data_IF_903835384949
#
_entry.id   IF_903835384949
#
_cell.length_a   1.000
_cell.length_b   1.000
_cell.length_c   1.000
_cell.angle_alpha   90.00
_cell.angle_beta   90.00
_cell.angle_gamma   90.00
#
_symmetry.space_group_name_H-M   'P 1'
#
loop_
_entity.id
_entity.type
_entity.pdbx_description
1 polymer ?
#
# COMPACT_ATOMS: atom_id res chain seq x y z
N UNK A 1 32.70 7.51 -2.20
CA UNK A 1 31.40 7.92 -2.59
C UNK A 1 31.62 9.29 -2.55
N UNK A 2 30.13 9.64 -3.67
CA UNK A 2 30.39 11.25 -4.16
C UNK A 2 28.88 11.52 -3.70
N UNK A 3 28.68 12.27 -2.78
CA UNK A 3 27.22 13.00 -2.63
C UNK A 3 27.01 13.82 -3.57
N UNK A 4 25.62 13.62 -4.06
CA UNK A 4 25.19 14.83 -4.64
C UNK A 4 24.21 15.40 -3.92
N UNK A 5 24.14 16.55 -3.90
CA UNK A 5 23.21 17.36 -2.51
C UNK A 5 22.42 17.97 -3.71
N UNK A 6 20.84 18.35 -3.95
CA UNK A 6 20.30 19.26 -4.38
C UNK A 6 19.26 19.69 -2.56
N UNK A 7 19.48 20.96 -2.26
CA UNK A 7 18.97 21.05 -1.35
C UNK A 7 17.48 22.16 -1.45
N UNK A 8 17.03 22.14 -2.85
CA UNK A 8 15.89 22.85 -3.51
C UNK A 8 15.12 21.49 -4.40
N UNK A 9 15.76 20.82 -4.44
CA UNK A 9 15.00 20.01 -5.08
C UNK A 9 13.67 19.35 -4.53
N UNK A 10 12.25 19.79 -5.18
CA UNK A 10 11.55 19.41 -4.75
C UNK A 10 10.14 17.98 -5.44
N UNK A 11 10.18 17.83 -6.31
CA UNK A 11 9.61 17.04 -7.11
C UNK A 11 11.23 16.26 -8.12
N UNK A 12 10.72 15.29 -8.25
CA UNK A 12 11.23 14.10 -9.57
C UNK A 12 10.15 13.53 -10.20
N UNK A 13 10.05 13.34 -11.57
CA UNK A 13 9.12 12.64 -12.18
C UNK A 13 9.91 12.76 -13.74
N UNK A 14 10.14 11.19 -13.29
CA UNK A 14 10.42 10.70 -14.61
C UNK A 14 9.78 9.90 -15.45
N UNK A 15 9.44 9.74 -16.78
CA UNK A 15 8.49 9.31 -17.47
C UNK A 15 9.18 8.59 -19.21
N UNK A 16 8.97 7.28 -19.13
CA UNK A 16 9.07 6.23 -20.47
C UNK A 16 10.68 6.19 -20.45
N UNK A 17 11.35 5.92 -19.86
CA UNK A 17 12.93 5.81 -19.42
C UNK A 17 13.15 4.69 -19.05
N UNK A 18 12.43 3.64 -20.48
CA UNK A 18 12.80 2.45 -20.41
C UNK A 18 14.23 1.27 -20.02
N UNK A 19 15.37 2.22 -20.29
CA UNK A 19 16.83 2.25 -19.96
C UNK A 19 17.08 2.45 -18.56
N UNK A 20 16.85 3.46 -17.84
CA UNK A 20 17.03 3.93 -16.90
C UNK A 20 17.10 2.50 -15.85
N UNK A 21 17.99 2.64 -15.13
CA UNK A 21 18.46 1.86 -13.66
C UNK A 21 18.54 1.88 -12.45
N UNK A 22 19.28 3.31 -12.62
CA UNK A 22 19.30 3.77 -11.27
C UNK A 22 19.83 5.37 -11.55
N UNK A 23 19.93 6.59 -10.70
CA UNK A 23 19.89 7.94 -10.84
C UNK A 23 21.59 7.81 -11.65
N UNK A 24 22.47 6.87 -10.49
CA UNK A 24 24.05 6.93 -10.74
C UNK A 24 24.54 5.54 -10.70
N UNK A 25 25.69 5.33 -11.18
CA UNK A 25 26.70 3.50 -11.36
C UNK A 25 27.58 3.81 -10.47
N UNK A 26 27.58 2.76 -9.29
CA UNK A 26 28.77 3.26 -8.00
C UNK A 26 28.14 3.26 -6.93
N UNK A 27 28.96 3.76 -5.92
CA UNK A 27 28.64 4.17 -4.83
C UNK A 27 28.65 5.23 -4.49
N UNK A 28 27.40 6.29 -4.67
CA UNK A 28 26.43 7.05 -4.72
C UNK A 28 25.32 7.59 -3.73
N UNK A 29 25.33 8.91 -3.12
CA UNK A 29 23.78 9.11 -2.04
C UNK A 29 23.90 10.46 -2.78
N UNK A 30 22.31 10.63 -2.64
CA UNK A 30 21.46 11.70 -3.26
C UNK A 30 20.97 12.09 -2.29
N UNK A 31 21.13 13.11 -1.72
CA UNK A 31 20.60 14.17 -0.94
C UNK A 31 19.54 15.67 -1.38
N UNK A 32 18.39 14.79 -1.06
CA UNK A 32 17.28 15.47 -1.80
C UNK A 32 16.60 16.20 -0.16
N UNK A 33 17.21 17.41 0.29
CA UNK A 33 16.25 17.29 1.44
C UNK A 33 14.90 17.84 1.32
N UNK A 34 14.80 18.87 0.41
CA UNK A 34 13.18 19.67 -0.23
C UNK A 34 12.31 18.64 -0.59
N UNK A 35 12.51 17.34 -0.70
CA UNK A 35 11.78 16.43 -1.95
C UNK A 35 10.80 16.20 -1.43
N UNK A 36 9.43 16.29 -2.37
CA UNK A 36 8.29 16.26 -1.81
C UNK A 36 7.43 15.40 -2.40
N UNK A 37 7.97 15.11 -3.81
CA UNK A 37 7.26 14.22 -4.93
C UNK A 37 8.29 13.37 -6.00
N UNK A 38 8.00 12.51 -5.38
CA UNK A 38 8.25 11.20 -6.59
C UNK A 38 6.84 11.15 -7.80
N UNK A 39 7.31 10.93 -9.22
CA UNK A 39 6.43 10.41 -10.11
C UNK A 39 7.28 9.78 -10.80
N UNK A 40 7.43 8.07 -11.03
CA UNK A 40 7.69 7.17 -12.36
C UNK A 40 6.32 6.59 -12.51
N UNK A 41 6.51 7.30 -14.43
CA UNK A 41 5.74 6.34 -15.52
C UNK A 41 6.34 5.52 -16.46
N UNK A 42 6.09 4.33 -16.64
CA UNK A 42 6.36 3.75 -17.49
C UNK A 42 8.64 3.76 -17.14
N UNK A 43 8.42 3.36 -16.58
CA UNK A 43 9.93 3.33 -15.52
C UNK A 43 10.68 1.57 -14.96
N UNK A 44 10.48 0.54 -16.68
CA UNK A 44 10.16 -0.56 -16.24
C UNK A 44 11.36 -1.08 -15.47
N UNK A 45 12.46 -0.48 -15.83
CA UNK A 45 13.98 -1.06 -15.04
C UNK A 45 14.41 -0.43 -13.70
N UNK A 46 13.50 0.54 -13.21
CA UNK A 46 13.75 1.20 -12.00
C UNK A 46 13.71 0.58 -10.59
N UNK A 47 14.96 0.52 -9.98
CA UNK A 47 14.23 0.34 -8.52
C UNK A 47 14.59 1.31 -7.80
N UNK A 48 13.72 1.86 -6.78
CA UNK A 48 13.26 2.59 -6.08
C UNK A 48 14.07 3.25 -4.85
N UNK A 49 14.07 1.57 -3.91
CA UNK A 49 14.49 1.44 -2.48
C UNK A 49 15.56 0.26 -2.34
N UNK A 50 16.81 0.54 -2.47
CA UNK A 50 17.88 -0.93 -2.70
C UNK A 50 18.37 -0.89 -1.66
N UNK A 51 18.49 -1.62 -0.08
CA UNK A 51 19.33 -1.83 0.90
C UNK A 51 20.85 -2.09 0.35
N UNK A 52 21.91 -1.45 0.78
CA UNK A 52 23.25 -1.84 0.93
C UNK A 52 23.03 -2.78 2.32
N UNK A 53 24.07 -3.82 1.89
CA UNK A 53 23.81 -4.90 3.16
C UNK A 53 24.20 -3.87 4.81
N UNK A 54 23.71 -4.08 5.32
CA UNK A 54 24.73 -3.43 6.90
C UNK A 54 25.89 -4.30 6.82
N UNK A 55 26.87 -3.61 6.49
CA UNK A 55 28.46 -4.45 6.98
C UNK A 55 28.25 -4.85 8.79
N UNK A 56 28.02 -6.08 9.08
CA UNK A 56 28.41 -6.87 10.06
C UNK A 56 29.78 -6.92 9.78
N UNK A 57 30.94 -6.41 10.74
CA UNK A 57 32.09 -6.71 10.56
C UNK A 57 32.37 -8.13 10.97
N UNK A 58 32.55 -9.24 9.40
CA UNK A 58 33.08 -10.34 9.43
C UNK A 58 34.47 -10.24 9.16
N UNK A 59 35.87 -10.09 9.52
CA UNK A 59 37.00 -10.42 9.30
C UNK A 59 36.92 -11.64 8.87
N UNK A 60 37.07 -12.27 7.44
CA UNK A 60 38.10 -13.27 7.13
C UNK A 60 37.99 -12.67 5.61
N UNK A 61 39.40 -13.63 5.35
CA UNK A 61 39.82 -12.95 4.17
C UNK A 61 39.68 -13.56 2.86
N UNK A 62 39.62 -13.16 1.61
CA UNK A 62 39.77 -13.65 0.41
C UNK A 62 37.78 -14.77 0.68
N UNK A 63 36.94 -13.51 -0.59
CA UNK A 63 36.25 -14.25 -1.46
C UNK A 63 35.97 -12.88 -2.25
N UNK A 64 35.92 -13.25 -3.85
CA UNK A 64 35.70 -12.60 -4.63
C UNK A 64 34.48 -11.47 -4.71
N UNK A 65 34.87 -10.31 -4.76
CA UNK A 65 34.12 -9.12 -4.82
C UNK A 65 32.86 -9.21 -6.31
N UNK A 66 32.05 -9.87 -5.77
CA UNK A 66 30.49 -9.82 -6.53
C UNK A 66 29.82 -8.75 -6.56
N UNK A 67 30.16 -7.38 -6.85
CA UNK A 67 29.67 -6.25 -6.93
C UNK A 67 28.52 -6.07 -8.28
N UNK A 68 27.65 -6.25 -7.49
CA UNK A 68 26.48 -6.07 -8.36
C UNK A 68 26.25 -4.34 -8.18
N UNK A 69 26.82 -3.46 -9.17
CA UNK A 69 27.27 -2.20 -9.15
C UNK A 69 26.01 -1.09 -9.12
N UNK A 70 24.71 -1.49 -9.13
CA UNK A 70 23.37 -0.38 -8.99
C UNK A 70 23.05 -0.53 -7.63
N UNK A 71 23.30 1.12 -7.14
CA UNK A 71 22.33 1.68 -5.91
C UNK A 71 21.01 2.21 -6.29
N UNK A 72 20.24 2.11 -5.47
CA UNK A 72 18.46 2.40 -5.68
C UNK A 72 18.69 3.98 -6.15
N UNK A 73 17.05 4.59 -6.29
CA UNK A 73 17.31 6.25 -6.64
C UNK A 73 17.02 6.75 -5.42
N UNK A 74 17.25 6.30 -4.10
CA UNK A 74 17.61 7.19 -3.04
C UNK A 74 18.26 5.76 -2.18
N UNK A 75 19.35 6.34 -1.72
CA UNK A 75 20.40 5.93 -0.41
C UNK A 75 19.79 6.67 0.70
N UNK A 76 19.64 6.42 1.91
CA UNK A 76 19.12 6.97 2.91
C UNK A 76 20.95 6.69 3.87
N UNK A 77 21.47 7.46 4.02
CA UNK A 77 22.57 7.97 4.87
C UNK A 77 22.26 7.40 6.22
N UNK A 78 22.39 7.03 6.68
CA UNK A 78 22.59 6.89 8.04
C UNK A 78 23.23 8.04 8.99
N UNK A 79 22.96 8.96 8.54
CA UNK A 79 24.06 10.18 9.28
C UNK A 79 23.14 10.27 10.83
N UNK A 80 24.03 9.98 11.88
CA UNK A 80 24.22 9.80 13.53
C UNK A 80 22.49 9.60 14.16
N UNK A 81 22.31 8.43 14.55
CA UNK A 81 21.22 7.87 15.69
C UNK A 81 22.24 7.82 16.72
N UNK A 82 23.79 8.62 16.76
CA UNK A 82 25.16 8.20 18.30
C UNK A 82 25.52 9.62 18.66
N UNK A 83 24.35 10.40 18.82
CA UNK A 83 24.85 11.49 20.16
C UNK A 83 24.15 12.92 20.42
N UNK A 84 23.52 12.69 21.28
CA UNK A 84 23.28 13.63 22.12
C UNK A 84 21.93 14.98 21.24
N UNK A 85 20.90 14.56 22.28
CA UNK A 85 19.98 15.49 22.53
C UNK A 85 20.64 17.40 21.90
N UNK A 86 20.01 17.62 21.06
CA UNK A 86 19.42 19.16 20.53
C UNK A 86 19.31 19.60 19.66
N UNK A 87 18.20 20.09 19.66
CA UNK A 87 17.48 20.98 18.42
C UNK A 87 17.19 20.69 16.56
N UNK A 88 16.53 20.48 16.87
CA UNK A 88 15.26 20.64 15.56
C UNK A 88 16.20 20.71 14.05
N UNK A 89 15.97 19.59 13.04
CA UNK A 89 16.10 19.48 11.91
C UNK A 89 15.23 19.18 11.10
N UNK A 90 14.00 19.75 10.81
CA UNK A 90 13.14 19.44 9.92
C UNK A 90 13.26 18.80 9.04
N UNK A 91 13.15 17.40 9.05
CA UNK A 91 13.21 16.75 7.70
C UNK A 91 12.39 16.86 6.35
N UNK A 92 12.51 17.22 5.59
CA UNK A 92 11.66 17.66 4.67
C UNK A 92 11.36 16.45 4.01
N UNK A 93 10.26 15.42 4.48
CA UNK A 93 9.61 14.01 3.97
C UNK A 93 9.01 13.51 2.84
N UNK A 94 9.14 13.00 1.99
CA UNK A 94 8.42 12.42 0.86
C UNK A 94 6.81 12.53 1.16
N UNK A 95 5.85 13.70 0.29
CA UNK A 95 5.06 13.64 0.86
C UNK A 95 3.59 12.62 -0.13
N UNK A 96 4.51 12.65 -1.44
CA UNK A 96 3.51 12.23 -2.52
C UNK A 96 4.54 11.03 -3.38
N UNK A 97 3.96 9.80 -3.80
CA UNK A 97 4.36 9.30 -4.00
C UNK A 97 3.51 8.20 -5.59
N UNK A 98 3.77 8.25 -6.91
CA UNK A 98 3.07 7.71 -7.76
C UNK A 98 3.60 7.33 -8.98
N UNK A 99 3.64 5.84 -9.11
CA UNK A 99 4.53 4.37 -9.44
C UNK A 99 2.69 4.27 -10.63
N UNK A 100 3.63 4.33 -11.63
CA UNK A 100 2.89 4.18 -12.89
C UNK A 100 3.72 3.16 -13.90
N UNK A 101 3.01 2.41 -14.10
CA UNK A 101 3.48 1.30 -15.06
C UNK A 101 4.68 0.60 -14.75
N UNK A 102 5.34 0.23 -13.64
CA UNK A 102 6.56 -0.26 -12.84
C UNK A 102 6.35 -2.05 -13.00
N UNK A 103 6.32 -2.19 -14.41
CA UNK A 103 6.27 -3.71 -14.26
C UNK A 103 7.64 -4.99 -13.14
N UNK A 104 8.23 -4.61 -13.27
CA UNK A 104 9.06 -5.42 -12.32
C UNK A 104 9.46 -4.80 -10.27
N UNK A 105 8.57 -3.43 -10.24
CA UNK A 105 8.67 -2.95 -9.15
C UNK A 105 8.05 -4.21 -8.23
N UNK A 106 8.67 -4.80 -7.64
CA UNK A 106 7.69 -5.94 -6.46
C UNK A 106 7.73 -5.62 -5.27
N UNK A 107 8.40 -4.40 -4.77
CA UNK A 107 8.28 -3.62 -3.38
C UNK A 107 9.19 -2.39 -3.44
N UNK A 108 7.74 -1.42 -2.97
CA UNK A 108 8.52 -0.04 -2.55
C UNK A 108 8.85 0.16 -1.71
N UNK A 109 9.31 -0.38 -0.50
CA UNK A 109 10.50 -0.46 0.12
C UNK A 109 10.91 -2.34 0.64
N UNK A 110 11.38 -2.92 0.89
CA UNK A 110 12.06 -4.16 1.34
C UNK A 110 12.17 -4.35 3.04
N UNK A 111 11.68 -5.79 3.63
CA UNK A 111 11.77 -5.67 5.06
C UNK A 111 13.57 -5.92 5.87
N UNK A 112 13.52 -5.29 6.71
CA UNK A 112 14.55 -5.05 7.48
C UNK A 112 15.08 -3.64 7.82
N UNK A 113 14.59 -2.84 6.94
CA UNK A 113 15.21 -1.09 7.07
C UNK A 113 14.19 0.12 7.75
N UNK A 114 15.17 0.29 8.41
CA UNK A 114 14.65 1.39 9.32
C UNK A 114 14.28 2.97 8.49
N UNK A 115 13.11 2.45 7.50
CA UNK A 115 12.62 3.62 6.62
C UNK A 115 12.04 4.21 7.46
N UNK A 116 11.81 4.73 8.67
CA UNK A 116 10.84 5.50 9.24
C UNK A 116 11.32 6.92 9.45
N UNK A 117 11.90 7.38 9.18
CA UNK A 117 11.93 8.94 8.54
C UNK A 117 11.83 9.39 7.15
N UNK A 118 11.28 8.07 6.40
CA UNK A 118 11.66 8.67 4.77
C UNK A 118 10.31 8.87 4.20
N UNK A 119 9.60 7.34 4.62
CA UNK A 119 7.95 6.93 4.05
C UNK A 119 7.47 7.80 5.20
N UNK A 120 7.53 7.90 6.62
CA UNK A 120 6.35 8.28 7.93
C UNK A 120 5.80 9.66 7.58
N UNK A 121 6.54 10.69 6.58
CA UNK A 121 5.30 11.72 6.01
C UNK A 121 4.42 11.97 4.96
N UNK A 122 4.86 10.42 4.18
CA UNK A 122 3.77 10.09 3.15
C UNK A 122 2.23 10.52 3.75
N UNK A 123 1.85 11.35 2.51
CA UNK A 123 0.68 12.30 2.35
C UNK A 123 -0.41 11.10 1.75
N UNK A 124 0.26 10.76 0.15
CA UNK A 124 -0.24 10.09 -0.74
C UNK A 124 0.41 8.89 -1.46
N UNK A 125 -0.49 8.47 -1.60
CA UNK A 125 0.42 6.96 -2.89
C UNK A 125 -0.63 6.49 -3.59
N UNK A 126 -0.12 6.72 -4.67
CA UNK A 126 -1.07 6.38 -5.65
C UNK A 126 -0.09 4.67 -6.58
N UNK A 127 -0.75 4.01 -6.93
CA UNK A 127 0.09 2.75 -7.65
C UNK A 127 -0.63 1.95 -8.71
N UNK A 128 -0.21 2.46 -9.93
CA UNK A 128 -1.25 1.85 -10.87
C UNK A 128 -0.36 1.05 -11.62
N UNK A 129 -0.95 -0.04 -12.08
CA UNK A 129 -0.56 -1.17 -13.27
C UNK A 129 1.17 -1.49 -12.82
N UNK A 130 1.32 -1.82 -11.13
CA UNK A 130 2.82 -2.13 -10.99
C UNK A 130 2.62 -3.70 -11.07
N UNK A 131 2.48 -4.86 -12.07
CA UNK A 131 1.94 -6.04 -11.67
C UNK A 131 2.85 -6.93 -10.77
N UNK A 132 3.92 -6.78 -10.59
CA UNK A 132 4.66 -7.59 -9.99
C UNK A 132 4.76 -7.53 -8.16
N UNK A 133 4.16 -5.92 -8.09
CA UNK A 133 4.06 -5.68 -6.81
C UNK A 133 3.80 -6.70 -5.80
N UNK A 134 4.33 -7.00 -4.77
CA UNK A 134 3.73 -8.43 -3.74
C UNK A 134 2.93 -7.95 -2.67
N UNK A 135 4.01 -6.58 -1.80
CA UNK A 135 2.79 -6.08 -0.78
C UNK A 135 2.84 -4.57 -1.21
N UNK A 136 2.57 -3.69 -0.34
CA UNK A 136 2.70 -2.24 -0.32
C UNK A 136 4.02 -1.57 -0.05
N UNK A 137 4.13 -2.18 1.40
CA UNK A 137 4.88 -2.12 2.38
C UNK A 137 5.70 -3.09 3.32
N UNK A 138 6.62 -3.25 4.15
CA UNK A 138 6.72 -4.56 4.78
C UNK A 138 6.04 -3.65 6.37
N UNK A 139 5.95 -4.54 7.03
CA UNK A 139 5.24 -4.48 8.62
C UNK A 139 5.96 -3.08 9.08
N UNK A 140 7.40 -2.94 9.27
CA UNK A 140 8.23 -2.08 9.75
C UNK A 140 7.82 -0.50 9.15
N UNK A 141 6.77 -0.54 8.24
CA UNK A 141 6.51 0.96 7.79
C UNK A 141 5.35 1.42 8.53
N UNK A 142 5.65 2.70 9.19
CA UNK A 142 4.10 3.65 9.10
C UNK A 142 3.55 5.15 9.06
N UNK A 143 2.51 4.88 8.59
CA UNK A 143 1.79 6.07 7.73
C UNK A 143 0.98 6.51 8.25
N UNK A 144 1.75 7.79 9.51
CA UNK A 144 1.04 8.89 10.70
C UNK A 144 0.63 10.23 9.63
N UNK A 145 1.45 10.06 8.58
CA UNK A 145 0.13 11.70 7.76
C UNK A 145 -0.49 10.96 6.46
N UNK A 146 -0.68 9.72 5.82
CA UNK A 146 -0.94 9.39 5.09
C UNK A 146 -2.76 9.86 5.07
N UNK A 147 -3.51 10.63 4.22
CA UNK A 147 -4.42 11.19 3.99
C UNK A 147 -5.21 10.19 2.47
N UNK A 148 -4.20 9.66 1.14
CA UNK A 148 -4.85 9.27 -0.03
C UNK A 148 -3.81 7.70 0.06
N UNK A 149 -4.92 6.57 -0.35
CA UNK A 149 -3.67 5.42 -1.03
C UNK A 149 -5.00 5.18 -2.36
N UNK A 150 -4.49 5.15 -3.32
CA UNK A 150 -5.15 4.84 -4.52
C UNK A 150 -3.96 3.60 -4.95
N UNK A 151 -4.59 2.31 -5.61
CA UNK A 151 -4.04 0.65 -5.77
C UNK A 151 -4.68 0.42 -7.03
N UNK A 152 -4.67 0.90 -8.32
CA UNK A 152 -5.44 0.06 -9.26
C UNK A 152 -4.28 -0.62 -10.63
N UNK A 153 -4.92 -1.96 -10.40
CA UNK A 153 -4.51 -3.04 -11.56
C UNK A 153 -2.95 -3.24 -10.96
N UNK A 154 -3.17 -3.53 -9.62
CA UNK A 154 -1.59 -4.42 -9.44
C UNK A 154 -1.99 -5.84 -9.04
N UNK A 155 -1.82 -6.83 -9.89
CA UNK A 155 -2.08 -8.01 -10.15
C UNK A 155 -1.06 -8.92 -9.60
N UNK A 156 0.23 -8.58 -8.62
CA UNK A 156 0.78 -9.46 -7.86
C UNK A 156 0.26 -9.53 -6.05
N UNK A 157 -0.71 -8.31 -6.26
CA UNK A 157 -0.85 -8.20 -4.54
C UNK A 157 -1.89 -9.51 -4.14
N UNK A 158 -1.28 -10.64 -3.20
CA UNK A 158 -2.17 -10.86 -2.76
C UNK A 158 -3.07 -10.02 -1.22
N UNK A 159 -2.18 -9.57 -0.78
CA UNK A 159 -2.18 -8.88 0.70
C UNK A 159 -1.66 -7.15 0.09
N UNK A 160 -2.78 -6.07 0.42
CA UNK A 160 -2.18 -4.62 0.68
C UNK A 160 -1.35 -4.50 1.11
N UNK A 161 -1.58 -4.34 2.81
CA UNK A 161 -0.81 -4.11 3.67
C UNK A 161 -1.18 -4.96 5.34
N UNK A 162 0.01 -4.80 5.90
CA UNK A 162 -0.29 -5.69 6.90
C UNK A 162 -0.95 -4.79 8.50
N UNK A 163 -1.47 -5.84 9.48
CA UNK A 163 -2.16 -5.29 10.51
C UNK A 163 -1.42 -4.79 11.04
N UNK A 164 -0.16 -4.34 11.52
CA UNK A 164 0.97 -3.02 11.53
C UNK A 164 0.70 -1.92 10.83
N UNK A 165 0.57 -1.74 9.86
CA UNK A 165 0.48 -0.66 8.88
C UNK A 165 -0.78 -0.21 8.69
N UNK A 166 -2.11 -0.81 8.95
CA UNK A 166 -3.55 -0.61 9.17
C UNK A 166 -3.15 0.21 10.25
N UNK A 167 -3.12 0.01 11.35
CA UNK A 167 -3.10 0.58 13.05
C UNK A 167 -2.58 1.97 12.29
N UNK A 168 -1.62 2.30 11.51
CA UNK A 168 -0.76 3.51 11.93
C UNK A 168 -1.62 4.86 10.63
N UNK A 169 -3.00 4.24 9.89
CA UNK A 169 -3.53 4.61 9.04
C UNK A 169 -4.80 5.46 9.74
N UNK A 170 -4.39 6.20 10.59
CA UNK A 170 -5.79 6.92 11.75
C UNK A 170 -5.75 8.22 10.53
N UNK A 171 -5.12 9.16 9.81
CA UNK A 171 -5.43 10.26 9.23
C UNK A 171 -5.66 10.03 7.67
N UNK A 172 -6.11 8.60 7.79
CA UNK A 172 -6.26 7.97 5.56
C UNK A 172 -7.73 8.43 5.92
N UNK A 173 -8.29 9.51 4.54
CA UNK A 173 -9.38 10.34 4.31
C UNK A 173 -9.82 9.02 3.67
N UNK A 174 -9.42 8.68 2.39
CA UNK A 174 -9.76 8.35 0.99
C UNK A 174 -8.70 7.12 0.67
N UNK A 175 -9.33 5.70 0.56
CA UNK A 175 -8.49 4.84 0.49
C UNK A 175 -9.61 4.44 -1.11
N UNK A 176 -8.25 3.82 -2.43
CA UNK A 176 -9.54 3.39 -3.44
C UNK A 176 -8.21 2.48 -3.73
N UNK A 177 -9.08 1.12 -4.40
CA UNK A 177 -8.40 -0.61 -4.77
C UNK A 177 -9.40 -0.95 -5.88
N UNK A 178 -8.81 -0.71 -6.95
CA UNK A 178 -9.27 -1.34 -8.43
C UNK A 178 -9.07 -2.06 -9.39
N UNK A 179 -9.47 -3.13 -10.10
CA UNK A 179 -8.94 -4.06 -10.96
C UNK A 179 -7.81 -4.77 -10.13
N UNK A 180 -7.08 -5.03 -8.97
CA UNK A 180 -6.28 -6.01 -8.40
C UNK A 180 -7.20 -7.02 -8.15
N UNK A 181 -6.74 -8.29 -9.36
CA UNK A 181 -7.64 -9.20 -9.39
C UNK A 181 -7.19 -10.31 -8.45
N UNK A 182 -6.24 -10.56 -8.07
CA UNK A 182 -5.48 -11.59 -6.91
C UNK A 182 -5.53 -11.12 -5.40
N UNK A 183 -5.93 -9.63 -5.42
CA UNK A 183 -6.17 -9.33 -4.02
C UNK A 183 -7.06 -10.25 -3.54
N UNK A 184 -6.38 -10.78 -1.93
CA UNK A 184 -7.80 -11.70 -1.13
C UNK A 184 -7.88 -11.21 0.12
N UNK A 185 -7.28 -10.44 0.80
CA UNK A 185 -7.90 -9.65 1.90
C UNK A 185 -6.89 -7.99 1.65
N UNK A 186 -7.41 -6.76 2.11
CA UNK A 186 -6.74 -5.58 2.11
C UNK A 186 -5.63 -5.52 3.11
N UNK A 187 -5.99 -5.98 4.49
CA UNK A 187 -5.29 -5.84 6.10
C UNK A 187 -4.66 -7.66 5.48
N UNK A 188 -3.97 -7.96 6.20
CA UNK A 188 -3.27 -9.15 6.03
C UNK A 188 -3.28 -9.46 8.19
N UNK A 189 -3.87 -10.02 8.44
CA UNK A 189 -4.37 -10.40 9.61
C UNK A 189 -3.33 -11.32 11.07
N UNK A 190 -2.39 -11.89 9.97
CA UNK A 190 -1.58 -13.04 10.49
C UNK A 190 0.04 -12.69 11.43
N UNK A 191 -0.49 -11.55 11.90
CA UNK A 191 0.70 -10.80 12.67
C UNK A 191 0.91 -10.57 14.23
N UNK A 192 -0.92 -10.24 14.18
CA UNK A 192 -1.36 -10.02 15.86
C UNK A 192 -3.01 -10.08 15.64
N UNK A 193 -3.48 -11.39 16.80
CA UNK A 193 -4.83 -11.20 16.10
C UNK A 193 -5.84 -10.46 17.71
N UNK A 194 -4.99 -9.61 18.65
CA UNK A 194 -5.66 -9.32 19.61
C UNK A 194 -5.50 -7.82 19.76
N UNK A 195 -5.41 -7.20 18.96
CA UNK A 195 -5.33 -5.45 18.78
C UNK A 195 -6.36 -4.91 17.75
N UNK A 196 -7.30 -4.28 18.44
CA UNK A 196 -8.20 -3.27 17.29
C UNK A 196 -7.34 -2.47 16.17
N UNK A 197 -7.95 -2.11 14.90
CA UNK A 197 -7.63 -1.57 13.99
C UNK A 197 -9.12 -0.68 13.65
N UNK A 198 -8.62 0.81 13.82
CA UNK A 198 -9.04 1.81 13.60
C UNK A 198 -8.67 3.00 12.54
N UNK A 199 -9.29 2.96 11.60
CA UNK A 199 -9.41 4.16 10.84
C UNK A 199 -10.37 5.55 11.15
N UNK A 200 -9.50 5.88 11.84
CA UNK A 200 -10.36 7.27 12.48
C UNK A 200 -11.00 8.27 11.28
N UNK A 201 -10.39 8.19 10.60
CA UNK A 201 -10.43 9.95 9.79
C UNK A 201 -11.25 9.20 8.17
N UNK A 202 -11.19 7.82 8.05
CA UNK A 202 -11.61 7.05 6.51
C UNK A 202 -12.83 7.61 6.31
N UNK A 203 -13.15 8.48 5.26
CA UNK A 203 -14.93 8.49 4.93
C UNK A 203 -15.33 8.38 3.25
N UNK A 204 -14.27 8.07 2.39
CA UNK A 204 -14.42 7.30 1.13
C UNK A 204 -13.58 5.66 1.30
N UNK A 205 -14.34 4.75 1.22
CA UNK A 205 -14.12 3.71 0.74
C UNK A 205 -14.40 3.12 -0.55
N UNK A 206 -13.40 2.65 -1.41
CA UNK A 206 -13.63 2.29 -2.78
C UNK A 206 -13.37 0.74 -3.22
N UNK A 207 -13.70 -0.10 -3.28
CA UNK A 207 -13.41 -1.38 -4.35
C UNK A 207 -14.39 -1.77 -4.90
N UNK A 208 -13.64 -1.45 -6.31
CA UNK A 208 -13.61 -2.07 -7.81
C UNK A 208 -13.04 -3.10 -8.48
N UNK A 209 -14.08 -4.44 -8.76
CA UNK A 209 -13.34 -5.14 -9.63
C UNK A 209 -12.44 -6.14 -8.76
N UNK A 210 -12.11 -6.50 -7.83
CA UNK A 210 -11.66 -7.29 -6.92
C UNK A 210 -12.08 -8.60 -7.06
N UNK A 211 -11.71 -9.61 -8.08
CA UNK A 211 -12.20 -10.70 -8.38
C UNK A 211 -11.71 -11.91 -7.10
N UNK A 212 -10.95 -12.31 -6.19
CA UNK A 212 -10.15 -12.68 -5.14
C UNK A 212 -10.50 -12.27 -4.12
N UNK A 213 -11.25 -11.02 -3.85
CA UNK A 213 -11.38 -10.38 -2.58
C UNK A 213 -12.12 -11.09 -1.69
N UNK A 214 -11.83 -11.95 -0.41
CA UNK A 214 -12.96 -12.13 0.38
C UNK A 214 -13.52 -11.79 1.34
N UNK A 215 -12.71 -10.36 1.63
CA UNK A 215 -12.87 -9.61 2.95
C UNK A 215 -12.19 -8.33 2.87
N UNK A 216 -12.42 -7.46 3.78
CA UNK A 216 -11.80 -6.54 4.35
C UNK A 216 -9.99 -6.59 5.00
N UNK A 217 -10.46 -7.50 6.30
CA UNK A 217 -9.34 -8.35 6.83
C UNK A 217 -9.15 -9.56 7.14
N UNK A 218 -8.36 -10.46 7.22
CA UNK A 218 -7.75 -11.63 7.15
C UNK A 218 -7.71 -11.78 8.82
N UNK A 219 -7.96 -10.86 9.75
CA UNK A 219 -8.03 -10.95 11.10
C UNK A 219 -8.95 -10.95 11.57
N UNK A 220 -9.59 -12.04 12.72
CA UNK A 220 -10.61 -11.89 13.88
C UNK A 220 -10.89 -10.25 14.52
N UNK A 221 -9.73 -9.60 14.82
CA UNK A 221 -9.75 -7.81 15.66
C UNK A 221 -11.13 -7.17 15.01
N UNK A 222 -11.06 -6.07 15.86
CA UNK A 222 -12.37 -5.71 15.57
C UNK A 222 -11.92 -4.34 14.58
N UNK A 223 -12.35 -3.69 14.00
CA UNK A 223 -12.14 -3.08 13.06
C UNK A 223 -13.44 -1.53 12.90
N UNK A 224 -12.69 -0.58 13.26
CA UNK A 224 -13.46 0.68 14.02
C UNK A 224 -13.45 1.84 12.38
N UNK A 225 -14.71 2.15 11.89
CA UNK A 225 -14.59 3.53 11.26
C UNK A 225 -15.39 4.45 11.37
N UNK A 226 -14.73 5.32 12.81
CA UNK A 226 -16.01 6.30 12.89
C UNK A 226 -16.44 7.40 12.04
N UNK A 227 -15.75 7.51 10.82
CA UNK A 227 -15.76 8.86 10.12
C UNK A 227 -16.60 8.56 8.56
N UNK A 228 -16.53 6.95 8.63
CA UNK A 228 -17.32 6.50 7.76
C UNK A 228 -18.12 6.98 6.93
N UNK A 229 -18.59 7.61 5.50
CA UNK A 229 -19.66 7.90 5.07
C UNK A 229 -19.69 7.45 4.32
N UNK A 230 -19.23 7.19 2.96
CA UNK A 230 -19.15 5.92 1.68
C UNK A 230 -18.15 4.89 1.42
N UNK A 231 -19.25 3.72 1.11
CA UNK A 231 -18.51 2.89 0.87
C UNK A 231 -19.22 2.17 -0.22
N UNK A 232 -17.73 1.88 -1.29
CA UNK A 232 -18.37 1.43 -2.83
C UNK A 232 -17.88 0.16 -3.10
N UNK A 233 -18.45 -0.54 -3.15
CA UNK A 233 -17.91 -1.91 -3.00
C UNK A 233 -18.65 -3.11 -4.49
N UNK A 234 -18.02 -2.44 -5.99
CA UNK A 234 -18.60 -3.30 -7.18
C UNK A 234 -17.57 -4.43 -7.77
N UNK A 235 -18.11 -5.13 -8.51
CA UNK A 235 -17.31 -6.04 -8.90
C UNK A 235 -16.49 -6.86 -8.04
N UNK A 236 -17.42 -7.12 -6.80
CA UNK A 236 -16.37 -7.96 -6.19
C UNK A 236 -16.56 -9.64 -5.94
N UNK A 237 -16.82 -10.42 -6.54
CA UNK A 237 -17.82 -11.40 -6.61
C UNK A 237 -17.51 -12.61 -5.20
N UNK A 238 -16.29 -12.44 -4.35
CA UNK A 238 -15.96 -13.61 -3.72
C UNK A 238 -16.12 -13.21 -2.47
N UNK A 239 -16.92 -11.54 -2.09
CA UNK A 239 -16.52 -10.81 -0.67
C UNK A 239 -18.14 -11.18 -0.11
N UNK A 240 -17.74 -12.07 0.61
CA UNK A 240 -19.17 -12.29 1.49
C UNK A 240 -19.39 -11.52 2.74
N UNK A 241 -18.67 -11.27 3.41
CA UNK A 241 -18.55 -10.17 4.13
C UNK A 241 -17.58 -9.20 4.42
N UNK A 242 -17.97 -8.34 4.94
CA UNK A 242 -16.95 -7.12 5.06
C UNK A 242 -15.74 -7.51 5.65
N UNK A 243 -15.44 -7.66 7.41
CA UNK A 243 -15.03 -8.18 8.06
C UNK A 243 -14.96 -9.22 9.11
N UNK A 244 -14.62 -10.10 9.49
CA UNK A 244 -14.40 -11.65 10.42
C UNK A 244 -15.12 -10.85 11.89
N UNK A 245 -14.68 -9.63 12.36
CA UNK A 245 -14.94 -8.35 13.27
C UNK A 245 -15.94 -8.27 13.16
N UNK A 246 -16.60 -7.04 14.53
CA UNK A 246 -17.58 -6.14 14.43
C UNK A 246 -16.48 -5.06 13.55
N UNK A 247 -17.82 -4.66 12.53
CA UNK A 247 -17.23 -3.52 11.57
C UNK A 247 -17.85 -1.75 12.09
N UNK A 248 -17.62 -1.29 13.22
CA UNK A 248 -18.09 -0.70 13.37
C UNK A 248 -18.10 1.01 12.65
N UNK A 249 -19.52 1.20 12.38
CA UNK A 249 -19.17 2.34 11.15
C UNK A 249 -20.90 3.32 11.71
N UNK A 250 -20.69 3.90 12.29
CA UNK A 250 -21.74 5.09 13.32
C UNK A 250 -22.19 6.20 12.21
N UNK A 251 -21.39 6.47 11.12
CA UNK A 251 -21.98 7.52 10.25
C UNK A 251 -21.88 7.23 8.96
N UNK A 252 -21.84 6.13 8.60
CA UNK A 252 -21.93 5.66 7.24
C UNK A 252 -23.26 5.62 6.92
N UNK A 253 -23.23 6.52 5.38
CA UNK A 253 -24.58 7.13 4.92
C UNK A 253 -24.91 6.56 3.73
N UNK A 254 -23.69 6.62 2.80
CA UNK A 254 -24.54 5.67 1.69
C UNK A 254 -23.16 4.64 1.36
N UNK A 255 -24.09 3.56 1.11
CA UNK A 255 -23.34 2.20 0.64
C UNK A 255 -23.84 1.60 -0.86
N UNK A 256 -22.34 1.47 -1.78
CA UNK A 256 -23.29 1.63 -3.23
C UNK A 256 -22.57 -0.27 -3.20
N UNK A 257 -23.30 -1.06 -3.80
CA UNK A 257 -22.60 -2.60 -4.00
C UNK A 257 -23.02 -2.88 -5.42
N UNK A 258 -22.52 -3.52 -6.45
CA UNK A 258 -22.67 -3.47 -7.48
C UNK A 258 -23.78 -1.95 -8.13
N UNK A 259 -24.72 -2.08 -8.33
CA UNK A 259 -25.99 -1.78 -9.05
C UNK A 259 -26.99 -1.16 -7.84
N UNK A 260 -26.98 -1.89 -6.47
CA UNK A 260 -27.65 -1.63 -5.79
C UNK A 260 -27.77 -0.93 -4.95
N UNK A 261 -28.20 0.32 -4.48
CA UNK A 261 -27.83 1.09 -2.91
C UNK A 261 -28.79 0.40 -2.19
N UNK A 262 -28.58 -0.52 -1.59
CA UNK A 262 -28.99 -0.97 -0.30
C UNK A 262 -28.21 -0.78 0.65
N UNK A 263 -28.58 -0.27 2.15
CA UNK A 263 -28.35 0.12 3.48
C UNK A 263 -28.91 -1.02 4.64
N UNK A 264 -28.11 -1.71 5.39
CA UNK A 264 -29.26 -2.36 6.43
C UNK A 264 -28.76 -1.61 7.78
N UNK A 265 -28.11 -0.70 7.70
CA UNK A 265 -27.26 -0.22 9.04
C UNK A 265 -26.58 -0.79 10.02
N UNK A 266 -26.09 -2.04 9.11
CA UNK A 266 -24.84 -3.07 9.60
C UNK A 266 -24.15 -3.58 8.34
N UNK A 267 -22.99 -2.73 7.98
CA UNK A 267 -22.16 -3.14 6.81
C UNK A 267 -21.67 -4.30 6.81
N UNK A 268 -21.53 -5.36 7.60
CA UNK A 268 -21.73 -6.68 7.21
C UNK A 268 -22.50 -7.63 6.63
N UNK A 269 -24.07 -7.11 7.29
CA UNK A 269 -25.38 -7.69 7.16
C UNK A 269 -25.77 -6.64 5.85
N UNK A 270 -25.29 -5.92 5.25
CA UNK A 270 -25.30 -5.33 3.97
C UNK A 270 -24.38 -5.62 2.49
N UNK A 271 -24.02 -6.23 3.35
CA UNK A 271 -22.42 -7.06 2.24
C UNK A 271 -23.38 -8.69 2.32
N UNK A 272 -23.53 -9.61 3.19
CA UNK A 272 -24.01 -10.42 3.38
C UNK A 272 -24.76 -10.48 2.36
N UNK A 273 -26.53 -9.73 3.00
CA UNK A 273 -27.54 -9.84 2.26
C UNK A 273 -27.43 -9.84 0.46
N UNK A 274 -27.05 -8.79 -0.08
CA UNK A 274 -26.68 -8.72 -0.83
C UNK A 274 -25.68 -9.57 -2.13
N UNK A 275 -24.96 -10.32 -1.53
CA UNK A 275 -24.34 -11.65 -1.73
C UNK A 275 -25.23 -12.65 -1.86
N UNK A 276 -25.56 -13.13 -0.53
CA UNK A 276 -27.02 -14.23 -0.95
C UNK A 276 -28.05 -13.59 -1.74
N UNK A 277 -28.67 -12.48 -2.06
CA UNK A 277 -29.27 -12.53 -3.04
C UNK A 277 -29.24 -12.73 -4.31
N UNK A 278 -27.25 -13.01 -4.73
CA UNK A 278 -26.86 -12.99 -6.08
C UNK A 278 -26.88 -14.42 -6.39
N UNK A 279 -26.57 -15.08 -5.16
CA UNK A 279 -26.21 -16.68 -5.62
C UNK A 279 -27.52 -16.58 -5.69
N UNK A 280 -29.12 -16.82 -4.98
CA UNK A 280 -30.56 -17.30 -5.59
C UNK A 280 -30.72 -17.09 -6.73
N UNK A 281 -30.35 -15.27 -7.40
CA UNK A 281 -30.83 -15.35 -8.34
C UNK A 281 -29.93 -15.82 -9.52
N UNK A 282 -28.67 -16.33 -9.37
CA UNK A 282 -28.22 -17.32 -9.73
C UNK A 282 -28.55 -18.61 -9.97
N UNK A 283 -28.93 -19.48 -9.40
CA UNK A 283 -29.43 -20.55 -8.61
C UNK A 283 -31.26 -21.09 -9.57
N UNK A 284 -31.59 -19.54 -9.25
CA UNK A 284 -33.04 -19.51 -10.07
C UNK A 284 -32.49 -19.47 -11.82
N UNK A 285 -31.74 -19.00 -12.08
CA UNK A 285 -31.59 -18.96 -13.33
C UNK A 285 -31.12 -19.85 -14.22
N UNK A 286 -30.43 -21.14 -12.93
CA UNK A 286 -29.63 -22.28 -13.54
C UNK A 286 -30.33 -23.46 -13.49
N UNK A 287 -31.97 -23.29 -12.88
CA UNK A 287 -32.38 -24.18 -12.49
C UNK A 287 -33.57 -24.50 -13.97
N UNK A 288 -34.14 -23.34 -15.18
CA UNK A 288 -34.45 -23.36 -16.37
C UNK A 288 -34.14 -24.07 -17.24
N UNK A 289 -34.01 -25.62 -17.15
CA UNK A 289 -33.69 -26.41 -18.17
C UNK A 289 -35.07 -26.79 -18.78
N UNK A 290 -35.36 -26.25 -19.96
CA UNK A 290 -36.86 -27.17 -20.51
C UNK A 290 -36.94 -28.55 -20.95
N UNK A 291 -37.73 -29.27 -20.07
CA UNK A 291 -38.20 -31.00 -20.01
C UNK A 291 -38.44 -30.75 -21.30
N UNK A 292 -38.30 -31.46 -22.91
CA UNK A 292 -38.75 -31.86 -23.66
C UNK A 292 -38.43 -33.04 -23.58
#
# INVERSE_FOLDING_TARGET
>A
MVKFVFPHLTSINLKYLTKLKAFFVGVHSLQCKSLKTIKLFACPTIELFKAEPLRHQESSKNDVLNISTYQPLFVIEEEVLTSVKSTTQFTPGLRELDLWDLPKLKYICKEGFQMDPFLHFLESIDVYQCSSLIKLVPSSVTFSYMTYLEVTSCNGLINLITHSTAKSLVKLTTMKIQRCYWLEDIVNGKEDETNEISFCSLRYLELISLQRLCRFCSCLCPIKFPMLEVVVVKKCPQMKLFSLGVANTPNLQTVEIDEENHWDGDLNQTVKNLFDDKEINVNILSTGCPTY
#
